data_IF_876454766993
#
_entry.id   IF_876454766993
#
_cell.length_a   1.000
_cell.length_b   1.000
_cell.length_c   1.000
_cell.angle_alpha   90.00
_cell.angle_beta   90.00
_cell.angle_gamma   90.00
#
_symmetry.space_group_name_H-M   'P 1'
#
loop_
_entity.id
_entity.type
_entity.pdbx_description
1 polymer ?
#
# COMPACT_ATOMS: atom_id res chain seq x y z
N UNK A 1 -14.73 -54.24 -44.14
CA UNK A 1 -13.74 -55.12 -44.33
C UNK A 1 -11.92 -54.49 -43.38
N UNK A 2 -12.37 -55.50 -42.39
CA UNK A 2 -10.49 -56.34 -42.20
C UNK A 2 -9.72 -54.64 -41.16
N UNK A 3 -9.32 -54.94 -39.62
CA UNK A 3 -9.18 -55.46 -38.57
C UNK A 3 -8.63 -54.61 -38.05
N UNK A 4 -8.74 -54.80 -36.56
CA UNK A 4 -8.28 -55.56 -35.70
C UNK A 4 -6.66 -55.30 -35.42
N UNK A 5 -6.14 -55.27 -34.49
CA UNK A 5 -4.61 -55.80 -33.71
C UNK A 5 -4.65 -54.77 -32.76
N UNK A 6 -5.10 -55.37 -31.38
CA UNK A 6 -4.29 -55.62 -30.27
C UNK A 6 -3.02 -55.49 -30.17
N UNK A 7 -2.19 -55.06 -28.51
CA UNK A 7 -1.76 -55.92 -28.36
C UNK A 7 -1.02 -54.67 -26.73
N UNK A 8 -2.09 -54.80 -25.56
CA UNK A 8 -1.66 -55.81 -24.79
C UNK A 8 -0.27 -55.35 -23.96
N UNK A 9 -0.26 -54.68 -22.62
CA UNK A 9 0.24 -55.80 -21.73
C UNK A 9 1.94 -54.54 -21.87
N UNK A 10 1.71 -53.69 -21.02
CA UNK A 10 3.24 -53.88 -19.66
C UNK A 10 3.08 -53.32 -18.55
N UNK A 11 2.34 -53.84 -17.57
CA UNK A 11 2.17 -53.68 -15.99
C UNK A 11 3.79 -53.60 -15.64
N UNK A 12 4.21 -52.79 -15.19
CA UNK A 12 5.38 -52.70 -13.96
C UNK A 12 5.14 -52.10 -12.77
N UNK A 13 5.35 -52.36 -11.99
CA UNK A 13 5.35 -52.36 -10.66
C UNK A 13 6.52 -51.66 -9.99
N UNK A 14 6.15 -50.90 -9.43
CA UNK A 14 7.26 -50.09 -8.16
C UNK A 14 8.62 -49.92 -7.83
N UNK A 15 9.31 -49.33 -7.17
CA UNK A 15 8.64 -49.19 -6.09
C UNK A 15 8.81 -47.69 -5.11
N UNK A 16 8.00 -47.93 -4.39
CA UNK A 16 8.00 -46.65 -3.23
C UNK A 16 9.19 -46.47 -2.93
N UNK A 17 9.76 -45.07 -3.05
CA UNK A 17 10.62 -44.22 -2.32
C UNK A 17 10.23 -43.21 -1.34
N UNK A 18 10.18 -43.08 -0.35
CA UNK A 18 9.77 -42.48 0.89
C UNK A 18 10.75 -41.38 0.65
N UNK A 19 10.86 -40.48 0.53
CA UNK A 19 10.95 -39.09 0.40
C UNK A 19 10.55 -37.72 0.76
N UNK A 20 11.06 -37.40 2.28
CA UNK A 20 11.20 -36.72 2.71
C UNK A 20 10.25 -35.44 2.61
N UNK A 21 9.25 -35.06 3.52
CA UNK A 21 9.26 -34.01 3.54
C UNK A 21 10.07 -32.60 3.59
N UNK A 22 10.19 -31.99 2.29
CA UNK A 22 10.97 -30.86 2.91
C UNK A 22 9.82 -29.92 2.77
N UNK A 23 9.43 -29.13 4.78
CA UNK A 23 8.83 -28.07 4.61
C UNK A 23 9.54 -26.69 4.32
N UNK A 24 9.67 -26.93 3.38
CA UNK A 24 9.61 -25.09 3.04
C UNK A 24 8.60 -24.59 3.03
N UNK A 25 8.39 -24.37 4.12
CA UNK A 25 7.90 -22.92 4.45
C UNK A 25 8.45 -21.92 3.96
N UNK A 26 8.30 -21.44 1.99
CA UNK A 26 8.16 -20.44 1.63
C UNK A 26 7.24 -20.03 1.69
N UNK A 27 6.63 -19.14 2.84
CA UNK A 27 5.39 -17.97 2.68
C UNK A 27 6.46 -16.98 1.28
N UNK A 28 5.97 -17.73 0.31
CA UNK A 28 5.80 -17.07 -1.07
C UNK A 28 4.81 -15.92 -0.49
N UNK A 29 4.52 -14.65 -0.36
CA UNK A 29 3.33 -14.13 -0.29
C UNK A 29 3.05 -13.77 -1.59
N UNK A 30 1.97 -14.53 -1.22
CA UNK A 30 1.34 -14.83 -3.02
C UNK A 30 0.95 -13.69 -3.75
N UNK A 31 1.73 -13.29 -4.78
CA UNK A 31 1.44 -12.54 -6.23
C UNK A 31 -0.15 -12.10 -5.80
N UNK A 32 0.10 -11.01 -5.33
CA UNK A 32 -1.48 -10.29 -5.20
C UNK A 32 -2.45 -10.15 -6.67
N UNK A 33 -3.24 -10.76 -6.14
CA UNK A 33 -4.22 -11.76 -7.32
C UNK A 33 -4.45 -10.34 -8.67
N UNK A 34 -4.42 -9.79 -9.44
CA UNK A 34 -4.82 -8.59 -9.64
C UNK A 34 -6.23 -9.25 -10.68
N UNK A 35 -7.35 -8.62 -10.31
CA UNK A 35 -8.28 -8.78 -11.03
C UNK A 35 -7.91 -7.84 -12.74
N UNK A 36 -8.80 -8.75 -13.51
CA UNK A 36 -8.69 -7.64 -15.27
C UNK A 36 -9.35 -6.33 -15.13
N UNK A 37 -9.98 -5.99 -14.33
CA UNK A 37 -10.60 -4.61 -14.48
C UNK A 37 -9.49 -3.12 -13.96
N UNK A 38 -9.79 -2.12 -14.24
CA UNK A 38 -9.06 -0.98 -13.60
C UNK A 38 -9.90 -0.46 -12.73
N UNK A 39 -8.98 0.32 -11.61
CA UNK A 39 -9.55 1.04 -10.42
C UNK A 39 -9.13 2.37 -10.40
N UNK A 40 -9.45 3.60 -10.23
CA UNK A 40 -9.37 5.09 -9.86
C UNK A 40 -9.52 5.26 -8.29
N UNK A 41 -8.38 5.62 -7.38
CA UNK A 41 -8.57 5.93 -5.72
C UNK A 41 -8.31 7.28 -5.88
N UNK A 42 -9.65 8.15 -5.62
CA UNK A 42 -9.74 9.34 -5.71
C UNK A 42 -9.15 9.42 -3.83
N UNK A 43 -8.11 10.16 -3.57
CA UNK A 43 -7.50 10.40 -2.12
C UNK A 43 -7.93 12.14 -1.96
N UNK A 44 -8.14 12.01 -0.70
CA UNK A 44 -8.13 13.95 0.02
C UNK A 44 -7.46 13.38 1.20
N UNK A 45 -6.47 14.05 1.22
CA UNK A 45 -5.51 14.17 2.57
C UNK A 45 -5.89 15.65 3.18
N UNK A 46 -5.82 15.58 4.67
CA UNK A 46 -6.11 16.25 5.84
C UNK A 46 -4.92 16.29 6.91
N UNK A 47 -4.96 17.46 7.27
CA UNK A 47 -4.63 17.47 8.79
C UNK A 47 -5.50 16.99 9.93
N UNK A 48 -4.78 16.25 10.89
CA UNK A 48 -5.87 15.35 11.76
C UNK A 48 -6.57 16.40 12.72
N UNK A 49 -5.63 17.16 13.05
CA UNK A 49 -6.49 18.46 14.06
C UNK A 49 -7.25 19.84 13.57
N UNK A 50 -6.67 19.78 12.49
CA UNK A 50 -7.43 20.96 11.85
C UNK A 50 -8.60 20.89 10.41
N UNK A 51 -8.21 19.47 10.11
CA UNK A 51 -9.31 18.84 8.55
C UNK A 51 -8.97 19.62 7.33
N UNK A 52 -7.44 20.90 7.59
CA UNK A 52 -7.66 21.24 6.40
C UNK A 52 -6.54 20.64 5.52
N UNK A 53 -6.78 21.15 4.20
CA UNK A 53 -6.00 20.07 3.24
C UNK A 53 -4.58 19.96 3.03
N UNK A 54 -3.72 19.13 3.33
CA UNK A 54 -2.24 19.18 3.03
C UNK A 54 -1.89 18.81 1.63
N UNK A 55 -1.31 19.82 1.57
CA UNK A 55 -0.26 19.70 0.09
C UNK A 55 0.99 18.96 0.30
N UNK A 56 1.32 18.66 -1.10
CA UNK A 56 2.70 17.89 -1.46
C UNK A 56 2.71 16.75 -0.61
N UNK A 57 2.21 15.63 -0.13
CA UNK A 57 2.04 14.36 0.71
C UNK A 57 2.10 13.43 -0.58
N UNK A 58 3.43 13.14 -0.27
CA UNK A 58 4.00 11.83 -0.96
C UNK A 58 3.30 10.64 -0.71
N UNK A 59 2.86 9.76 -2.18
CA UNK A 59 1.81 8.40 -1.78
C UNK A 59 2.50 7.67 -2.69
N UNK A 60 2.43 6.30 -1.74
CA UNK A 60 3.51 5.28 -2.72
C UNK A 60 2.87 3.94 -2.52
N UNK A 61 2.26 3.22 -3.49
CA UNK A 61 1.64 1.85 -3.65
C UNK A 61 3.06 1.44 -4.12
N UNK A 62 3.64 0.35 -3.21
CA UNK A 62 4.85 0.07 -3.04
C UNK A 62 5.03 -1.24 -4.34
N UNK A 63 4.04 -1.88 -3.92
CA UNK A 63 3.86 -3.43 -4.97
C UNK A 63 4.32 -2.86 -6.81
N UNK A 64 2.91 -2.07 -7.06
CA UNK A 64 3.14 -1.59 -8.37
C UNK A 64 4.31 -0.37 -8.52
N UNK A 65 4.69 0.21 -7.77
CA UNK A 65 5.73 1.20 -7.63
C UNK A 65 4.91 2.36 -8.44
N UNK A 66 3.66 2.89 -8.32
CA UNK A 66 2.93 4.26 -8.51
C UNK A 66 3.32 5.12 -7.25
N UNK A 67 3.26 5.90 -7.50
CA UNK A 67 3.84 6.89 -6.98
C UNK A 67 2.60 8.75 -7.46
N UNK A 68 2.61 9.26 -6.32
CA UNK A 68 2.05 10.58 -6.37
C UNK A 68 1.35 11.50 -5.39
N UNK A 69 1.61 12.66 -5.79
CA UNK A 69 1.59 13.79 -4.73
C UNK A 69 0.26 14.41 -4.86
N UNK A 70 0.06 15.31 -3.60
CA UNK A 70 -0.88 15.62 -3.30
C UNK A 70 -1.25 17.09 -3.89
N UNK A 71 -2.04 17.67 -4.76
CA UNK A 71 -2.43 19.13 -5.10
C UNK A 71 -2.62 20.20 -3.96
N UNK A 72 -2.69 21.44 -3.95
CA UNK A 72 -3.20 22.16 -3.88
C UNK A 72 -4.23 22.46 -2.40
N UNK A 73 -5.22 21.31 -3.19
CA UNK A 73 -6.66 21.11 -2.26
C UNK A 73 -6.42 19.83 -1.46
N UNK A 74 -4.78 19.47 -1.80
CA UNK A 74 -4.67 18.34 -0.93
C UNK A 74 -5.43 16.81 -1.21
N UNK A 75 -5.48 17.10 -2.88
CA UNK A 75 -5.65 15.64 -3.58
C UNK A 75 -5.01 15.20 -4.40
N UNK A 76 -5.29 13.58 -4.13
CA UNK A 76 -4.47 13.23 -5.06
C UNK A 76 -5.16 11.75 -5.62
N UNK A 77 -4.73 11.07 -6.89
CA UNK A 77 -5.41 10.22 -7.66
C UNK A 77 -4.83 8.93 -8.33
N UNK A 78 -4.74 8.12 -8.14
CA UNK A 78 -4.24 6.89 -7.96
C UNK A 78 -4.94 6.22 -8.51
N UNK A 79 -3.98 5.51 -10.08
CA UNK A 79 -4.99 4.64 -11.58
C UNK A 79 -4.16 3.60 -11.48
N UNK A 80 -4.54 2.09 -11.32
CA UNK A 80 -4.56 0.89 -11.45
C UNK A 80 -5.01 0.66 -12.59
N UNK A 81 -4.30 0.05 -13.22
CA UNK A 81 -4.74 -0.84 -15.11
C UNK A 81 -5.07 -2.35 -14.64
N UNK A 82 -4.45 -2.68 -13.81
CA UNK A 82 -5.16 -3.91 -13.10
C UNK A 82 -5.33 -4.02 -11.31
N UNK A 83 -6.29 -3.56 -10.95
CA UNK A 83 -7.04 -3.44 -9.67
C UNK A 83 -6.53 -4.19 -8.74
N UNK A 84 -5.75 -4.47 -7.49
CA UNK A 84 -5.77 -5.31 -6.42
C UNK A 84 -7.14 -5.78 -6.20
N UNK A 85 -6.89 -7.21 -5.82
CA UNK A 85 -8.51 -7.83 -5.61
C UNK A 85 -9.11 -7.64 -4.64
N UNK A 86 -9.01 -6.84 -3.33
CA UNK A 86 -9.09 -6.98 -2.34
C UNK A 86 -8.72 -5.33 -1.88
N UNK A 87 -7.66 -5.12 -1.72
CA UNK A 87 -7.16 -3.72 -1.50
C UNK A 87 -5.86 -3.21 -1.73
N UNK A 88 -5.83 -1.91 -1.68
CA UNK A 88 -4.46 -1.49 -2.04
C UNK A 88 -3.60 -0.96 -0.78
N UNK A 89 -2.66 -1.30 -0.89
CA UNK A 89 -1.48 -0.85 0.81
C UNK A 89 -0.61 0.68 0.13
N UNK A 90 -1.03 1.62 0.95
CA UNK A 90 -0.31 2.74 0.41
C UNK A 90 0.27 3.71 1.78
N UNK A 91 1.22 4.05 1.59
CA UNK A 91 2.11 4.52 2.03
C UNK A 91 2.26 6.18 1.77
N UNK A 92 1.66 7.06 2.77
CA UNK A 92 1.96 8.33 3.00
C UNK A 92 3.08 9.03 3.95
N UNK A 93 3.87 9.93 3.28
CA UNK A 93 4.87 10.67 3.77
C UNK A 93 5.12 11.75 3.11
N UNK A 94 5.33 13.37 4.21
CA UNK A 94 5.08 14.29 4.31
C UNK A 94 6.09 14.35 5.57
N UNK A 95 7.06 15.94 5.35
CA UNK A 95 8.38 16.38 6.14
C UNK A 95 7.59 17.13 7.30
N UNK A 96 6.45 17.37 7.58
CA UNK A 96 5.58 18.50 8.67
C UNK A 96 4.77 16.97 9.20
N UNK A 97 4.37 16.06 9.10
CA UNK A 97 3.59 14.83 9.34
C UNK A 97 3.89 13.09 9.55
N UNK A 98 4.17 12.94 10.42
CA UNK A 98 4.06 11.72 10.85
C UNK A 98 3.84 10.73 9.65
N UNK A 99 4.92 9.42 8.93
CA UNK A 99 4.39 8.55 8.14
C UNK A 99 3.38 7.79 8.21
N UNK A 100 2.50 7.29 7.68
CA UNK A 100 1.39 6.55 8.26
C UNK A 100 1.04 5.82 6.69
N UNK A 101 1.18 4.64 6.78
CA UNK A 101 0.51 3.21 6.29
C UNK A 101 -0.96 3.04 6.17
N UNK A 102 -1.77 2.43 4.95
CA UNK A 102 -2.88 2.49 5.33
C UNK A 102 -3.54 1.92 4.15
N UNK A 103 -4.80 0.12 4.13
CA UNK A 103 -4.95 -0.09 3.43
C UNK A 103 -6.58 0.39 2.80
N UNK A 104 -6.36 0.47 1.42
CA UNK A 104 -7.94 0.82 1.03
C UNK A 104 -8.40 -0.47 0.14
N UNK A 105 -9.87 -0.27 0.40
CA UNK A 105 -10.87 -1.31 0.13
C UNK A 105 -10.64 -0.95 -1.21
N UNK A 106 -10.67 -1.85 -2.63
CA UNK A 106 -10.43 -1.68 -3.97
C UNK A 106 -11.93 -2.88 -3.92
N UNK A 107 -12.00 -3.57 -3.29
CA UNK A 107 -13.01 -4.90 -3.74
C UNK A 107 -12.98 -5.46 -5.27
N UNK A 108 -13.82 -6.22 -5.77
CA UNK A 108 -13.92 -6.77 -6.82
C UNK A 108 -14.09 -5.45 -7.94
N UNK A 109 -13.38 -6.02 -9.01
CA UNK A 109 -13.47 -5.10 -9.89
C UNK A 109 -13.83 -5.73 -11.27
N UNK A 110 -14.79 -6.08 -12.12
CA UNK A 110 -15.31 -7.14 -12.97
C UNK A 110 -14.10 -6.73 -14.56
N UNK A 111 -13.70 -7.43 -15.01
CA UNK A 111 -13.22 -7.47 -16.36
C UNK A 111 -13.71 -6.10 -17.04
N UNK A 112 -12.69 -5.39 -17.79
CA UNK A 112 -12.90 -4.47 -18.79
C UNK A 112 -13.45 -2.99 -18.64
N UNK A 113 -14.10 -3.27 -16.89
CA UNK A 113 -14.83 -1.98 -16.09
C UNK A 113 -13.58 -1.35 -15.27
N UNK A 114 -14.37 -0.33 -14.69
CA UNK A 114 -13.49 0.75 -14.01
C UNK A 114 -14.17 1.27 -12.66
N UNK A 115 -13.38 0.87 -11.65
CA UNK A 115 -13.91 1.38 -10.08
C UNK A 115 -13.46 2.05 -10.10
N UNK A 116 -14.66 3.55 -9.17
CA UNK A 116 -13.94 4.62 -8.88
C UNK A 116 -13.95 4.61 -6.89
N UNK A 117 -13.36 5.07 -6.54
CA UNK A 117 -12.90 4.61 -5.29
C UNK A 117 -12.61 6.06 -4.29
N UNK A 118 -13.53 6.74 -3.52
CA UNK A 118 -13.17 8.17 -2.71
C UNK A 118 -12.97 7.40 -1.25
N UNK A 119 -11.50 8.10 -0.90
CA UNK A 119 -10.97 7.98 0.17
C UNK A 119 -10.05 9.53 0.65
N UNK A 120 -10.33 9.35 2.52
CA UNK A 120 -10.19 11.06 3.07
C UNK A 120 -9.20 10.03 4.22
N UNK A 121 -7.98 10.86 4.24
CA UNK A 121 -6.89 10.20 4.99
C UNK A 121 -6.63 11.28 6.20
N UNK A 122 -6.50 11.42 7.49
CA UNK A 122 -6.21 12.07 7.87
C UNK A 122 -4.69 11.92 8.49
N UNK A 123 -3.64 12.95 8.38
CA UNK A 123 -2.11 12.45 9.11
C UNK A 123 -1.73 13.46 10.35
N UNK A 124 -1.30 13.01 10.99
CA UNK A 124 -0.70 13.55 11.79
C UNK A 124 -0.18 14.75 12.23
N UNK A 125 0.30 15.54 12.82
CA UNK A 125 1.58 16.54 12.49
C UNK A 125 2.76 15.74 13.34
N UNK A 126 3.73 15.85 13.05
CA UNK A 126 5.13 15.81 14.02
C UNK A 126 4.72 16.40 15.22
N UNK A 127 5.01 16.38 16.18
CA UNK A 127 5.19 17.03 17.24
C UNK A 127 6.75 17.56 17.48
N UNK A 128 6.70 19.04 17.52
CA UNK A 128 8.33 19.78 17.50
C UNK A 128 8.26 20.04 18.75
N UNK A 129 9.37 19.90 19.57
CA UNK A 129 9.58 20.32 20.91
C UNK A 129 10.18 21.36 21.11
N UNK A 130 10.18 22.66 21.28
CA UNK A 130 11.11 23.96 21.40
C UNK A 130 11.23 23.87 22.91
N UNK A 131 12.76 24.26 23.16
CA UNK A 131 13.28 24.51 24.69
C UNK A 131 13.69 26.24 23.86
N UNK A 132 12.52 26.78 25.24
CA UNK A 132 13.06 28.72 25.17
C UNK A 132 13.82 28.35 26.07
N UNK A 133 14.79 29.20 26.39
CA UNK A 133 16.14 29.65 26.81
C UNK A 133 15.68 31.32 27.33
N UNK A 134 15.39 31.22 28.47
CA UNK A 134 15.15 32.97 29.10
C UNK A 134 16.20 33.46 29.75
N UNK A 135 16.90 34.24 29.88
CA UNK A 135 17.63 34.82 30.55
C UNK A 135 17.32 36.14 30.87
N UNK A 136 16.88 36.45 32.58
CA UNK A 136 16.40 37.35 33.11
C UNK A 136 17.72 38.57 33.76
N UNK A 137 17.02 39.75 33.05
CA UNK A 137 18.59 40.66 33.24
C UNK A 137 18.02 41.45 34.10
N UNK A 138 18.83 42.04 35.14
CA UNK A 138 18.58 42.66 36.31
C UNK A 138 17.94 44.38 35.28
N UNK A 139 17.02 44.87 35.69
CA UNK A 139 17.01 46.20 35.13
C UNK A 139 17.59 47.54 34.92
N UNK A 140 18.79 47.39 36.12
CA UNK A 140 19.32 48.85 35.96
C UNK A 140 20.85 48.13 36.05
N UNK A 141 21.49 46.83 36.01
CA UNK A 141 22.57 46.66 35.40
C UNK A 141 22.80 45.50 34.12
N UNK A 142 21.44 45.07 33.56
CA UNK A 142 21.66 44.54 32.71
C UNK A 142 22.22 43.16 32.31
N UNK A 143 22.80 43.13 33.81
CA UNK A 143 23.47 41.48 34.05
C UNK A 143 22.46 40.65 34.57
N UNK A 144 22.53 38.90 34.09
CA UNK A 144 21.76 37.99 34.58
C UNK A 144 22.00 37.83 35.99
N UNK A 145 20.52 37.63 36.76
CA UNK A 145 20.21 37.33 38.04
C UNK A 145 19.95 35.90 38.11
#
# INVERSE_FOLDING_TARGET
MKRFKYLAFLLWMMPLAFGACTDDDNDEITDEEYIAGAAVVNLTVVDGETDLPIVEVTLKQTALKISETTDANGKATLTFDQAPRAVANLVFSHEAYQDYTTTVAIGEVSEGSTKNVEVKIALNPKTVSYVINFTVLDDSTFLPI
#
